data_IF_494252153095
#
_entry.id   IF_494252153095
#
_cell.length_a   1.000
_cell.length_b   1.000
_cell.length_c   1.000
_cell.angle_alpha   90.00
_cell.angle_beta   90.00
_cell.angle_gamma   90.00
#
_symmetry.space_group_name_H-M   'P 1'
#
loop_
_entity.id
_entity.type
_entity.pdbx_description
1 polymer ?
#
# COMPACT_ATOMS: atom_id res chain seq x y z
N UNK A 1 5.05 26.55 -65.71
CA UNK A 1 5.75 26.74 -64.22
C UNK A 1 5.35 26.00 -63.01
N UNK A 2 5.79 24.86 -62.59
CA UNK A 2 5.40 24.20 -61.93
C UNK A 2 6.16 23.72 -60.80
N UNK A 3 6.40 24.71 -59.71
CA UNK A 3 7.51 24.58 -58.96
C UNK A 3 6.76 24.71 -57.68
N UNK A 4 7.03 23.97 -56.02
CA UNK A 4 6.55 24.65 -54.83
C UNK A 4 5.40 23.85 -54.07
N UNK A 5 4.71 22.52 -54.59
CA UNK A 5 3.53 22.07 -53.65
C UNK A 5 4.30 21.34 -52.77
N UNK A 6 5.48 20.52 -53.36
CA UNK A 6 6.08 19.57 -52.44
C UNK A 6 6.92 20.13 -50.85
N UNK A 7 7.43 21.39 -50.38
CA UNK A 7 7.52 21.49 -49.26
C UNK A 7 7.04 21.96 -48.12
N UNK A 8 5.72 22.05 -48.53
CA UNK A 8 5.00 22.03 -47.35
C UNK A 8 4.61 21.11 -46.29
N UNK A 9 4.15 19.66 -47.53
CA UNK A 9 3.88 18.52 -46.60
C UNK A 9 4.99 17.84 -45.50
N UNK A 10 6.32 17.87 -46.62
CA UNK A 10 7.49 17.75 -45.78
C UNK A 10 7.69 17.98 -44.44
N UNK A 11 7.39 19.61 -44.35
CA UNK A 11 8.11 20.61 -42.67
C UNK A 11 6.99 19.54 -41.83
N UNK A 12 5.40 19.85 -42.67
CA UNK A 12 4.10 19.71 -41.63
C UNK A 12 5.01 18.16 -41.29
N UNK A 13 5.42 16.94 -41.97
CA UNK A 13 5.66 15.69 -42.07
C UNK A 13 6.86 15.54 -40.62
N UNK A 14 7.53 16.19 -40.88
CA UNK A 14 8.83 16.59 -39.54
C UNK A 14 8.39 17.13 -38.28
N UNK A 15 7.52 18.15 -38.64
CA UNK A 15 6.89 18.64 -37.41
C UNK A 15 5.65 18.08 -36.40
N UNK A 16 5.36 16.97 -37.07
CA UNK A 16 4.44 16.20 -36.13
C UNK A 16 5.36 14.89 -35.67
N UNK A 17 6.35 14.06 -36.37
CA UNK A 17 7.40 13.11 -36.15
C UNK A 17 7.86 13.59 -34.61
N UNK A 18 8.83 14.92 -35.10
CA UNK A 18 9.17 15.45 -33.74
C UNK A 18 8.22 15.58 -32.57
N UNK A 19 7.13 16.08 -32.84
CA UNK A 19 5.78 16.20 -31.95
C UNK A 19 5.92 14.80 -31.19
N UNK A 20 5.51 13.66 -32.49
CA UNK A 20 5.25 12.31 -31.50
C UNK A 20 6.01 11.64 -31.33
N UNK A 21 7.79 12.23 -31.43
CA UNK A 21 8.68 11.51 -30.56
C UNK A 21 8.88 12.47 -29.21
N UNK A 22 8.72 13.59 -29.35
CA UNK A 22 8.83 14.41 -28.03
C UNK A 22 7.54 13.87 -26.92
N UNK A 23 6.37 13.25 -27.60
CA UNK A 23 5.35 13.10 -26.85
C UNK A 23 5.27 11.87 -26.37
N UNK A 24 6.30 10.91 -26.93
CA UNK A 24 6.51 9.80 -26.94
C UNK A 24 7.78 9.66 -25.41
N UNK A 25 8.78 10.26 -25.47
CA UNK A 25 9.26 10.48 -24.55
C UNK A 25 8.99 11.08 -23.33
N UNK A 26 7.84 12.25 -23.20
CA UNK A 26 7.06 12.67 -22.40
C UNK A 26 6.54 11.64 -21.61
N UNK A 27 5.85 10.90 -22.01
CA UNK A 27 5.26 9.25 -21.49
C UNK A 27 6.11 8.20 -20.40
N UNK A 28 7.43 8.29 -21.44
CA UNK A 28 8.55 7.37 -21.06
C UNK A 28 8.75 8.18 -19.75
N UNK A 29 9.50 9.30 -20.08
CA UNK A 29 9.67 10.02 -18.59
C UNK A 29 8.38 9.94 -17.37
N UNK A 30 7.60 10.01 -17.69
CA UNK A 30 6.15 10.21 -16.29
C UNK A 30 6.06 8.49 -15.98
N UNK A 31 6.50 7.95 -17.12
CA UNK A 31 6.13 6.47 -16.95
C UNK A 31 7.49 5.80 -15.81
N UNK A 32 8.34 6.38 -15.92
CA UNK A 32 9.64 6.30 -15.18
C UNK A 32 9.74 6.94 -13.63
N UNK A 33 9.34 7.84 -14.02
CA UNK A 33 9.34 8.99 -12.74
C UNK A 33 8.20 7.94 -11.88
N UNK A 34 6.94 7.76 -12.58
CA UNK A 34 5.76 7.18 -11.82
C UNK A 34 6.37 5.93 -11.33
N UNK A 35 7.41 4.86 -11.90
CA UNK A 35 7.42 3.67 -11.42
C UNK A 35 8.87 3.97 -10.57
N UNK A 36 9.76 4.86 -10.48
CA UNK A 36 10.29 5.37 -9.32
C UNK A 36 9.97 6.10 -8.16
N UNK A 37 9.02 6.89 -8.41
CA UNK A 37 8.22 7.77 -7.19
C UNK A 37 7.24 6.96 -6.26
N UNK A 38 6.66 6.28 -7.39
CA UNK A 38 5.24 5.07 -6.66
C UNK A 38 5.58 3.81 -6.61
N UNK A 39 6.80 3.17 -7.19
CA UNK A 39 7.06 2.17 -6.37
C UNK A 39 8.34 1.90 -5.66
N UNK A 40 9.20 2.89 -5.36
CA UNK A 40 10.31 2.68 -4.43
C UNK A 40 9.90 2.61 -2.90
N UNK A 41 8.15 2.82 -2.22
CA UNK A 41 7.96 2.55 -1.07
C UNK A 41 8.00 1.10 -1.42
N UNK A 42 7.45 0.24 -2.30
CA UNK A 42 7.05 -1.09 -2.40
C UNK A 42 8.41 -1.98 -2.67
N UNK A 43 9.54 -1.54 -2.52
CA UNK A 43 10.83 -2.30 -2.95
C UNK A 43 11.95 -1.86 -1.55
N UNK A 44 11.43 -0.86 -0.71
CA UNK A 44 12.33 -0.68 0.24
C UNK A 44 11.90 -2.04 1.29
N UNK A 45 9.98 -2.20 1.27
CA UNK A 45 9.32 -2.58 2.04
C UNK A 45 9.84 -4.48 1.79
N UNK A 46 10.06 -5.00 0.62
CA UNK A 46 10.21 -6.32 0.49
C UNK A 46 12.17 -7.10 1.07
N UNK A 47 12.79 -5.81 0.99
CA UNK A 47 14.41 -5.69 1.35
C UNK A 47 14.52 -5.67 2.62
N UNK A 48 13.43 -5.11 3.55
CA UNK A 48 13.21 -5.07 5.26
C UNK A 48 12.13 -5.44 5.31
N UNK A 49 12.00 -6.74 5.49
CA UNK A 49 10.79 -7.47 5.94
C UNK A 49 10.24 -6.71 7.34
N UNK A 50 9.10 -6.30 7.53
CA UNK A 50 8.75 -6.24 9.10
C UNK A 50 9.49 -7.49 10.03
N UNK A 51 10.16 -6.86 11.28
CA UNK A 51 10.43 -8.08 12.15
C UNK A 51 9.03 -8.64 12.89
N UNK A 52 9.51 -10.27 12.69
CA UNK A 52 8.49 -11.16 13.28
C UNK A 52 7.91 -10.48 14.30
N UNK A 53 6.25 -10.86 14.11
CA UNK A 53 5.57 -10.43 15.67
C UNK A 53 6.18 -10.50 16.70
N UNK A 54 7.18 -11.58 16.81
CA UNK A 54 7.53 -12.02 18.15
C UNK A 54 8.87 -11.52 18.74
N UNK A 55 9.68 -10.63 17.47
CA UNK A 55 10.83 -9.94 17.89
C UNK A 55 10.42 -8.05 18.69
N UNK A 56 10.92 -8.20 19.69
CA UNK A 56 10.32 -6.97 20.72
C UNK A 56 11.50 -6.98 22.56
N UNK A 57 11.02 -5.69 22.68
CA UNK A 57 11.34 -5.45 24.40
C UNK A 57 10.60 -6.26 24.90
N UNK A 58 11.20 -6.51 26.54
CA UNK A 58 10.40 -6.96 27.93
C UNK A 58 10.05 -6.01 28.79
N UNK A 59 9.04 -5.21 28.52
CA UNK A 59 8.42 -4.50 29.54
C UNK A 59 7.93 -5.13 31.12
N UNK A 60 8.63 -4.19 32.46
CA UNK A 60 7.73 -4.76 33.47
C UNK A 60 6.96 -3.73 33.71
N UNK A 61 5.88 -4.28 34.18
CA UNK A 61 5.11 -3.50 34.34
C UNK A 61 4.87 -2.62 35.72
N UNK A 62 4.58 -1.28 35.60
CA UNK A 62 4.74 -0.62 36.92
C UNK A 62 3.69 0.06 37.98
N UNK A 63 3.43 0.54 38.99
CA UNK A 63 2.19 0.83 39.52
C UNK A 63 1.67 2.16 38.64
N UNK A 64 -0.03 1.79 38.49
CA UNK A 64 -0.36 2.27 37.50
C UNK A 64 -0.11 2.44 36.06
N UNK A 65 0.28 1.48 35.69
CA UNK A 65 0.05 1.35 34.30
C UNK A 65 -0.69 0.43 34.08
N UNK A 66 -1.24 0.01 32.76
CA UNK A 66 -2.75 -0.29 32.12
C UNK A 66 -2.16 -0.97 30.74
N UNK A 67 -2.77 -1.60 29.95
CA UNK A 67 -1.76 -2.68 28.76
C UNK A 67 -2.20 -1.19 27.12
N UNK A 68 -3.53 -0.28 27.82
CA UNK A 68 -3.62 0.89 26.50
C UNK A 68 -2.31 2.00 26.50
N UNK A 69 -1.87 2.26 27.88
CA UNK A 69 -0.96 3.39 28.04
C UNK A 69 0.35 2.78 27.76
N UNK A 70 0.97 1.77 27.77
CA UNK A 70 1.95 0.81 27.32
C UNK A 70 2.01 0.91 25.97
N UNK A 71 1.00 0.15 25.35
CA UNK A 71 0.60 -0.22 23.73
C UNK A 71 0.92 1.77 23.01
N UNK A 72 0.47 2.49 23.63
CA UNK A 72 0.19 4.18 22.79
C UNK A 72 1.97 4.60 23.50
N UNK A 73 2.79 4.09 24.69
CA UNK A 73 4.18 4.51 24.95
C UNK A 73 4.96 4.03 23.73
N UNK A 74 4.53 3.05 23.22
CA UNK A 74 5.43 1.98 22.52
C UNK A 74 5.07 1.52 21.03
N UNK A 75 4.11 3.38 21.08
CA UNK A 75 3.41 3.44 19.52
C UNK A 75 2.51 2.26 18.29
N UNK A 76 2.66 0.81 19.29
CA UNK A 76 2.48 0.03 18.71
C UNK A 76 0.87 -0.51 19.88
N UNK A 77 -0.05 -1.05 17.98
CA UNK A 77 -1.68 -1.89 18.64
C UNK A 77 -1.27 -2.86 19.91
N UNK A 78 -2.19 -2.31 20.65
CA UNK A 78 -2.38 -2.85 22.02
C UNK A 78 -3.33 -4.48 21.30
N UNK A 79 -3.78 -4.69 20.32
CA UNK A 79 -3.99 -5.87 20.09
C UNK A 79 -2.89 -7.00 19.51
N UNK A 80 -1.90 -6.11 19.17
CA UNK A 80 -0.49 -7.11 18.68
C UNK A 80 0.08 -7.31 20.67
N UNK A 81 -0.17 -6.42 21.58
CA UNK A 81 0.49 -6.58 22.73
C UNK A 81 -0.11 -7.83 22.88
N UNK A 82 -1.76 -7.53 23.09
CA UNK A 82 -2.43 -9.19 23.86
C UNK A 82 -2.22 -10.04 23.36
N UNK A 83 -1.92 -10.56 21.79
CA UNK A 83 -1.58 -11.42 21.05
C UNK A 83 -0.89 -11.90 21.34
N UNK A 84 0.38 -11.54 21.50
CA UNK A 84 1.99 -11.57 21.51
C UNK A 84 1.93 -12.19 23.23
N UNK A 85 1.43 -11.72 24.11
CA UNK A 85 1.64 -12.25 25.57
C UNK A 85 0.44 -13.20 25.66
N UNK A 86 -0.54 -13.38 24.40
CA UNK A 86 -1.78 -14.37 25.48
C UNK A 86 -2.95 -13.95 26.33
N UNK A 87 -2.56 -12.60 26.51
CA UNK A 87 -3.35 -12.00 27.68
C UNK A 87 -5.02 -12.11 27.47
N UNK A 88 -5.44 -13.04 28.66
CA UNK A 88 -7.57 -13.07 28.20
C UNK A 88 -7.76 -11.67 28.80
N UNK A 89 -7.93 -11.16 29.67
CA UNK A 89 -7.82 -9.57 30.47
C UNK A 89 -7.01 -8.69 30.04
N UNK A 90 -7.58 -7.65 29.48
CA UNK A 90 -6.57 -6.50 29.24
C UNK A 90 -5.97 -5.20 30.02
N UNK A 91 -7.27 -5.85 30.89
CA UNK A 91 -7.44 -4.80 32.13
C UNK A 91 -6.87 -4.71 33.27
N UNK A 92 -6.35 -6.47 33.48
CA UNK A 92 -5.99 -7.39 34.38
C UNK A 92 -4.30 -7.68 34.47
N UNK A 93 -3.32 -6.37 34.60
CA UNK A 93 -2.18 -6.42 34.78
C UNK A 93 -1.66 -5.91 35.87
N UNK A 94 -0.75 -6.53 36.45
CA UNK A 94 -0.32 -6.22 37.87
C UNK A 94 1.44 -5.34 37.37
N UNK A 95 1.78 -4.64 38.42
CA UNK A 95 2.75 -4.60 39.14
C UNK A 95 4.03 -5.31 39.11
N UNK A 96 5.21 -5.42 38.20
CA UNK A 96 5.96 -6.47 38.27
C UNK A 96 5.77 -7.60 36.89
N UNK A 97 4.72 -7.79 36.70
CA UNK A 97 4.74 -8.37 34.91
C UNK A 97 5.39 -8.11 33.87
N UNK A 98 5.64 -9.21 33.37
CA UNK A 98 6.80 -8.91 32.27
C UNK A 98 5.65 -9.17 30.61
N UNK A 99 5.88 -8.16 30.53
CA UNK A 99 4.83 -7.50 28.73
C UNK A 99 5.37 -8.01 28.14
N UNK A 100 5.72 -8.58 26.70
CA UNK A 100 6.33 -8.53 25.89
C UNK A 100 5.92 -7.53 24.55
N UNK A 101 6.84 -6.45 24.50
CA UNK A 101 6.25 -5.39 23.58
C UNK A 101 6.53 -5.85 22.10
N UNK A 102 5.81 -5.57 20.90
CA UNK A 102 6.78 -6.09 19.49
C UNK A 102 7.04 -4.80 18.90
N UNK A 103 8.00 -5.19 18.18
CA UNK A 103 8.72 -4.08 17.57
C UNK A 103 7.63 -2.62 17.06
N UNK A 104 7.83 -1.50 16.84
CA UNK A 104 7.02 -0.66 16.15
C UNK A 104 7.01 -1.44 15.07
N UNK A 105 5.78 -1.72 14.29
CA UNK A 105 5.79 -1.58 12.52
C UNK A 105 6.18 -0.44 11.89
N UNK A 106 7.39 -0.02 10.98
CA UNK A 106 7.07 0.95 10.27
C UNK A 106 5.86 1.71 10.40
N UNK A 107 6.13 3.24 10.43
CA UNK A 107 5.11 3.95 10.02
C UNK A 107 4.41 4.04 8.52
N UNK A 108 3.73 3.00 8.23
CA UNK A 108 3.26 2.45 7.25
C UNK A 108 1.73 2.80 7.46
N UNK A 109 0.99 3.71 6.64
CA UNK A 109 -0.37 3.42 6.31
C UNK A 109 -1.10 1.82 6.58
N UNK A 110 -1.64 1.83 8.04
CA UNK A 110 -2.09 0.36 8.26
C UNK A 110 -2.20 -0.47 7.05
N UNK A 111 -1.53 -1.55 7.52
CA UNK A 111 -2.12 -3.40 6.25
C UNK A 111 -3.14 -2.81 5.85
N UNK A 112 -4.31 -2.66 6.66
CA UNK A 112 -5.56 -2.88 5.67
C UNK A 112 -6.04 -1.96 5.26
N UNK A 113 -5.32 -0.60 4.51
CA UNK A 113 -5.21 0.21 3.62
C UNK A 113 -4.69 -0.18 2.84
N UNK A 114 -3.67 -0.43 2.52
CA UNK A 114 -2.27 -0.79 1.89
C UNK A 114 -3.03 -2.08 0.72
N UNK A 115 -3.79 -3.01 1.44
CA UNK A 115 -4.22 -3.87 0.47
C UNK A 115 -5.28 -3.63 0.63
N UNK A 116 -6.43 -2.71 0.87
CA UNK A 116 -7.41 -2.75 0.31
C UNK A 116 -7.02 -1.12 -1.14
N UNK A 117 -6.32 -0.66 -0.80
CA UNK A 117 -5.74 0.80 -2.03
C UNK A 117 -5.00 0.23 -3.31
N UNK A 118 -4.05 -1.07 -3.22
CA UNK A 118 -3.00 -1.47 -3.92
C UNK A 118 -3.14 -2.61 -4.79
N UNK A 119 -3.96 -3.14 -4.77
CA UNK A 119 -4.00 -4.99 -4.67
C UNK A 119 -5.03 -4.46 -6.07
N UNK A 120 -4.71 -5.05 -7.19
CA UNK A 120 -5.56 -5.23 -8.38
C UNK A 120 -6.33 -6.10 -8.34
N UNK A 121 -5.96 -7.30 -7.42
CA UNK A 121 -6.87 -8.48 -7.54
C UNK A 121 -7.87 -8.19 -6.21
N UNK A 122 -8.01 -6.95 -5.68
CA UNK A 122 -9.56 -6.74 -4.76
C UNK A 122 -10.09 -6.19 -5.52
N UNK A 123 -9.71 -5.18 -6.62
CA UNK A 123 -10.29 -4.43 -6.96
C UNK A 123 -11.02 -5.49 -8.73
N UNK A 124 -10.49 -6.69 -8.99
CA UNK A 124 -10.67 -7.12 -9.73
C UNK A 124 -11.98 -8.46 -9.03
N UNK A 125 -11.66 -8.77 -7.75
CA UNK A 125 -12.66 -9.46 -7.28
C UNK A 125 -14.34 -8.64 -7.13
N UNK A 126 -13.75 -7.22 -6.51
CA UNK A 126 -15.21 -6.12 -6.89
C UNK A 126 -15.84 -6.31 -7.86
N UNK A 127 -15.17 -6.35 -8.71
CA UNK A 127 -15.78 -6.18 -10.45
C UNK A 127 -16.74 -7.29 -10.21
N UNK A 128 -15.83 -8.33 -10.04
CA UNK A 128 -16.29 -9.73 -10.54
C UNK A 128 -17.37 -9.93 -9.68
N UNK A 129 -17.85 -9.91 -8.76
CA UNK A 129 -19.23 -9.96 -7.32
C UNK A 129 -20.03 -9.01 -7.92
N UNK A 130 -19.64 -7.77 -8.62
CA UNK A 130 -21.06 -7.23 -9.19
C UNK A 130 -21.44 -7.65 -10.77
N UNK A 131 -20.57 -8.32 -11.31
CA UNK A 131 -20.87 -8.76 -12.53
C UNK A 131 -21.76 -10.34 -12.67
N UNK A 132 -21.33 -11.03 -11.61
CA UNK A 132 -21.70 -12.26 -11.44
C UNK A 132 -23.20 -11.83 -11.01
N UNK A 133 -23.27 -11.42 -9.65
CA UNK A 133 -24.64 -10.81 -8.97
C UNK A 133 -25.53 -10.44 -10.16
N UNK A 134 -25.28 -9.23 -11.79
CA UNK A 134 -25.91 -8.44 -12.04
C UNK A 134 -26.78 -9.38 -13.53
N UNK A 135 -25.42 -10.46 -13.87
CA UNK A 135 -25.68 -12.11 -14.78
C UNK A 135 -26.30 -12.95 -14.57
N UNK A 136 -26.14 -13.17 -13.03
CA UNK A 136 -27.06 -14.50 -12.52
C UNK A 136 -28.85 -13.55 -12.97
N UNK A 137 -29.15 -12.66 -12.11
CA UNK A 137 -30.42 -12.19 -12.15
C UNK A 137 -30.89 -11.88 -13.39
N UNK A 138 -30.32 -11.37 -14.52
CA UNK A 138 -30.37 -11.37 -16.15
C UNK A 138 -31.00 -12.75 -16.60
N UNK A 139 -30.51 -13.96 -15.82
CA UNK A 139 -30.78 -15.65 -16.56
C UNK A 139 -32.18 -16.08 -15.45
N UNK A 140 -32.46 -15.16 -15.08
CA UNK A 140 -33.49 -15.96 -14.10
C UNK A 140 -34.75 -15.84 -14.46
N UNK A 141 -35.01 -14.95 -15.25
CA UNK A 141 -36.44 -14.30 -15.56
C UNK A 141 -36.79 -14.67 -16.62
N UNK A 142 -36.39 -16.04 -17.52
CA UNK A 142 -37.00 -16.96 -18.64
C UNK A 142 -37.57 -18.18 -18.00
#
# INVERSE_FOLDING_TARGET
MKRATASLTFRRRIRVLFVLILLSFLVLVLRLTYIIFWWYPYYEYKRNPPPPADSGIVYTVKNGDYLFAISKRFQVPLKSVIRLNDIKNPDLIHPGDKIRIPEPLPAYPNEEIIVALESPANFWKGVKTVWEKHVVASQSSE
#
